data_IF_639135378965
#
_entry.id   IF_639135378965
#
_cell.length_a   1.000
_cell.length_b   1.000
_cell.length_c   1.000
_cell.angle_alpha   90.00
_cell.angle_beta   90.00
_cell.angle_gamma   90.00
#
_symmetry.space_group_name_H-M   'P 1'
#
loop_
_entity.id
_entity.type
_entity.pdbx_description
1 polymer ?
#
# COMPACT_ATOMS: atom_id res chain seq x y z
N UNK A 1 -7.31 7.73 13.32
CA UNK A 1 -7.34 7.17 11.57
C UNK A 1 -7.58 6.09 11.82
N UNK A 2 -8.44 5.41 11.25
CA UNK A 2 -8.23 3.27 10.79
C UNK A 2 -7.57 2.77 10.07
N UNK A 3 -7.49 4.11 8.85
CA UNK A 3 -6.47 3.29 7.54
C UNK A 3 -6.22 4.63 7.34
N UNK A 4 -5.64 4.84 5.83
CA UNK A 4 -4.59 5.41 5.30
C UNK A 4 -4.18 5.33 3.93
N UNK A 5 -4.28 6.26 3.40
CA UNK A 5 -4.23 6.40 1.61
C UNK A 5 -2.48 6.04 1.64
N UNK A 6 -2.57 5.29 0.52
CA UNK A 6 -0.71 4.72 0.06
C UNK A 6 0.07 6.21 -0.37
N UNK A 7 -0.01 6.50 -0.41
CA UNK A 7 0.10 8.10 -0.89
C UNK A 7 0.61 9.05 0.56
N UNK A 8 -0.28 9.02 1.46
CA UNK A 8 -0.14 9.35 2.80
C UNK A 8 0.92 8.79 3.74
N UNK A 9 0.77 7.68 3.35
CA UNK A 9 2.35 6.39 3.74
C UNK A 9 3.81 7.10 3.40
N UNK A 10 3.63 7.55 2.56
CA UNK A 10 5.05 7.49 2.28
C UNK A 10 5.69 8.32 3.01
N UNK A 11 7.15 7.79 2.84
CA UNK A 11 8.50 8.40 4.18
C UNK A 11 8.31 7.77 5.32
N UNK A 12 7.15 6.91 5.77
CA UNK A 12 6.99 6.43 7.07
C UNK A 12 7.22 5.19 6.91
N UNK A 13 7.35 4.08 8.11
CA UNK A 13 7.63 2.57 8.05
C UNK A 13 6.82 2.22 9.16
N UNK A 14 6.37 0.87 9.18
CA UNK A 14 5.17 0.50 10.16
C UNK A 14 5.95 -0.95 10.40
N UNK A 15 6.00 -1.80 11.39
CA UNK A 15 5.80 -2.82 11.67
C UNK A 15 4.93 -4.19 11.18
N UNK A 16 3.79 -3.77 10.79
CA UNK A 16 2.86 -4.60 9.90
C UNK A 16 2.25 -3.85 9.11
N UNK A 17 2.04 -4.37 7.98
CA UNK A 17 1.14 -3.48 7.17
C UNK A 17 -0.10 -4.66 5.91
N UNK A 18 -1.07 -3.90 6.18
CA UNK A 18 -2.19 -4.30 5.74
C UNK A 18 -2.61 -3.88 4.14
N UNK A 19 -2.77 -4.44 3.42
CA UNK A 19 -3.00 -3.51 2.03
C UNK A 19 -4.31 -4.38 1.70
N UNK A 20 -5.01 -3.16 1.09
CA UNK A 20 -6.51 -3.64 0.66
C UNK A 20 -6.25 -3.65 -1.26
N UNK A 21 -5.73 -4.66 -1.72
CA UNK A 21 -5.60 -4.93 -3.24
C UNK A 21 -6.29 -4.53 -4.00
N UNK A 22 -7.88 -4.91 -3.89
CA UNK A 22 -9.02 -4.29 -4.83
C UNK A 22 -8.90 -3.01 -4.68
N UNK A 23 -8.69 -1.88 -3.83
CA UNK A 23 -8.71 -0.74 -4.10
C UNK A 23 -7.75 -0.01 -4.66
N UNK A 24 -6.40 -0.52 -4.42
CA UNK A 24 -5.46 -0.62 -5.75
C UNK A 24 -5.88 -0.39 -6.81
N UNK A 25 -6.13 -2.03 -6.92
CA UNK A 25 -6.45 -2.12 -8.26
C UNK A 25 -7.18 -1.09 -9.54
N UNK A 26 -8.15 0.00 -8.80
CA UNK A 26 -9.03 0.37 -9.32
C UNK A 26 -8.57 1.82 -10.28
N UNK A 27 -6.98 1.80 -9.99
CA UNK A 27 -6.28 2.71 -10.88
C UNK A 27 -6.30 1.99 -12.21
N UNK A 28 -6.69 2.61 -13.46
CA UNK A 28 -6.44 2.38 -14.33
C UNK A 28 -5.04 2.83 -14.78
N UNK A 29 -4.27 3.58 -14.26
CA UNK A 29 -2.82 3.87 -14.49
C UNK A 29 -1.99 3.17 -14.30
N UNK A 30 -1.94 2.14 -14.93
CA UNK A 30 -0.52 0.80 -14.58
C UNK A 30 0.56 1.62 -14.07
N UNK A 31 1.15 1.94 -14.59
CA UNK A 31 2.67 3.01 -14.87
C UNK A 31 2.28 3.39 -13.18
N UNK A 32 1.22 4.08 -12.67
CA UNK A 32 1.03 4.77 -11.55
C UNK A 32 0.68 3.50 -10.00
N UNK A 33 -0.27 2.43 -10.51
CA UNK A 33 -0.86 1.56 -9.91
C UNK A 33 0.65 0.49 -9.32
N UNK A 34 1.97 0.37 -10.33
CA UNK A 34 2.63 -0.34 -10.00
C UNK A 34 3.80 0.31 -8.92
N UNK A 35 3.91 1.56 -8.97
CA UNK A 35 4.30 2.77 -8.05
C UNK A 35 3.69 2.52 -6.76
N UNK A 36 2.15 2.94 -6.82
CA UNK A 36 1.60 2.52 -5.61
C UNK A 36 1.50 1.13 -4.96
N UNK A 37 1.58 0.35 -5.82
CA UNK A 37 2.17 -1.31 -5.01
C UNK A 37 3.75 -1.34 -4.11
N UNK A 38 4.48 -0.70 -5.08
CA UNK A 38 5.82 -0.86 -4.79
C UNK A 38 6.36 0.12 -3.09
N UNK A 39 5.58 1.28 -3.67
CA UNK A 39 5.37 2.22 -2.10
C UNK A 39 4.61 1.48 -0.91
N UNK A 40 3.63 0.72 -1.04
CA UNK A 40 2.34 0.43 -0.12
C UNK A 40 3.00 -1.09 0.87
N UNK A 41 3.96 -1.61 -0.60
CA UNK A 41 4.93 -3.01 0.36
C UNK A 41 5.84 -2.89 0.80
N UNK A 42 6.36 -2.00 0.63
CA UNK A 42 7.96 -1.54 1.21
C UNK A 42 7.79 -0.60 2.31
N UNK A 43 6.05 -0.44 2.59
CA UNK A 43 6.32 0.69 4.09
C UNK A 43 6.20 -0.28 5.13
N UNK A 44 5.84 -2.07 5.16
CA UNK A 44 6.02 -2.90 5.73
C UNK A 44 7.30 -3.51 6.34
N UNK A 45 7.98 -3.85 7.44
CA UNK A 45 9.34 -3.38 8.54
C UNK A 45 9.86 -5.15 8.81
N UNK A 46 7.96 -5.26 9.06
CA UNK A 46 8.64 -7.17 9.50
C UNK A 46 6.90 -7.78 8.77
N UNK A 47 6.09 -7.55 9.01
CA UNK A 47 5.31 -8.81 7.92
C UNK A 47 3.95 -7.63 7.19
N UNK A 48 3.65 -8.30 5.88
CA UNK A 48 3.02 -7.54 5.08
C UNK A 48 1.48 -8.46 4.68
N UNK A 49 0.37 -8.05 5.05
CA UNK A 49 -0.58 -8.56 4.59
C UNK A 49 -1.36 -8.15 3.88
N UNK A 50 -2.08 -8.55 2.38
CA UNK A 50 -2.91 -8.62 1.51
C UNK A 50 -4.35 -9.20 1.10
N UNK A 51 -5.21 -8.67 1.66
CA UNK A 51 -6.41 -8.34 1.14
C UNK A 51 -6.45 -8.64 -0.33
N UNK A 52 -7.53 -9.60 -0.75
CA UNK A 52 -7.83 -9.64 -2.17
C UNK A 52 -9.35 -10.03 -2.48
#
# INVERSE_FOLDING_TARGET
AYSLTIHKSQGSTFQDVFVDVPSMAVNSNVIERNQLCYVAFTRAAKRLFLYQ
#
